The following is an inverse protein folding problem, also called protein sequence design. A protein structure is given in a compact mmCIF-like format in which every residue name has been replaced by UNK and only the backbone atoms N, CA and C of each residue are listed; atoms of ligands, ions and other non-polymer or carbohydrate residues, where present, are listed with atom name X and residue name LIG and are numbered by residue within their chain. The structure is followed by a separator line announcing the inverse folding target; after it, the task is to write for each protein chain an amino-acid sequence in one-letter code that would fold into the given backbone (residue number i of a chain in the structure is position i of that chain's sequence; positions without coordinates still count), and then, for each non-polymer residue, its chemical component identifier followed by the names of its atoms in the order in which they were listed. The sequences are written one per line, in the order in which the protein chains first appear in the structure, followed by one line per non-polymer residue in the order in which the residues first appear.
data_IF_455941796539
#
_entry.id   IF_455941796539
#
_cell.length_a   1.000
_cell.length_b   1.000
_cell.length_c   1.000
_cell.angle_alpha   90.00
_cell.angle_beta   90.00
_cell.angle_gamma   90.00
#
_symmetry.space_group_name_H-M   'P 1'
#
loop_
_entity.id
_entity.type
_entity.pdbx_description
1 polymer ?
#
# COMPACT_ATOMS: atom_id res chain seq x y z
N UNK A 1 5.48 -12.18 -18.09
CA UNK A 1 6.98 -11.18 -18.25
C UNK A 1 7.99 -11.47 -17.92
N UNK A 2 9.23 -11.60 -18.59
CA UNK A 2 10.48 -12.14 -17.68
C UNK A 2 11.26 -10.64 -18.13
N UNK A 3 10.55 -9.69 -17.60
CA UNK A 3 11.90 -8.12 -17.66
C UNK A 3 11.56 -7.95 -15.89
N UNK A 4 13.58 -7.42 -15.72
CA UNK A 4 13.98 -6.95 -14.90
C UNK A 4 13.02 -6.53 -13.63
N UNK A 5 11.93 -6.93 -12.98
CA UNK A 5 11.54 -6.31 -12.05
C UNK A 5 12.34 -6.15 -10.70
N UNK A 6 12.41 -4.25 -10.65
CA UNK A 6 13.06 -3.86 -9.26
C UNK A 6 12.52 -3.34 -8.94
N UNK A 7 11.87 -3.63 -7.72
CA UNK A 7 10.96 -2.71 -6.17
C UNK A 7 12.80 -2.30 -4.83
N UNK A 8 12.28 -1.27 -4.71
CA UNK A 8 12.72 -0.24 -3.90
C UNK A 8 12.67 -0.39 -2.02
N UNK A 9 11.20 -0.29 -2.14
CA UNK A 9 10.41 -1.04 -0.89
C UNK A 9 9.41 -1.13 -1.19
N UNK A 10 8.47 -1.78 -0.30
CA UNK A 10 6.76 -2.13 0.49
C UNK A 10 6.58 -1.80 1.30
N UNK A 11 5.33 -1.68 0.90
CA UNK A 11 4.45 -0.74 2.22
C UNK A 11 3.05 -1.73 2.23
N UNK A 12 2.77 -2.26 3.29
CA UNK A 12 1.39 -2.64 3.84
C UNK A 12 0.35 -1.41 3.45
N UNK A 13 -0.78 -1.92 2.48
CA UNK A 13 -1.79 -1.10 2.23
C UNK A 13 -3.14 -1.07 2.78
N UNK A 14 -4.05 -1.05 4.30
CA UNK A 14 -5.00 -1.53 4.51
C UNK A 14 -6.32 -0.50 3.89
N UNK A 15 -7.29 -1.25 2.29
CA UNK A 15 -8.16 -0.84 1.40
C UNK A 15 -9.51 -0.45 2.39
N UNK A 16 -9.55 0.40 3.28
CA UNK A 16 -10.34 1.05 3.71
C UNK A 16 -10.45 0.03 5.57
N UNK A 17 -11.55 0.70 6.29
CA UNK A 17 -11.40 0.56 7.60
C UNK A 17 -12.28 -1.70 7.27
N UNK A 18 -11.80 -2.17 8.02
CA UNK A 18 -12.48 -3.56 7.71
C UNK A 18 -12.35 -4.16 6.38
N UNK A 19 -11.91 -3.28 5.45
CA UNK A 19 -11.39 -4.14 4.30
C UNK A 19 -12.52 -3.78 2.95
N UNK A 20 -13.50 -2.78 3.45
CA UNK A 20 -14.20 -2.37 2.40
C UNK A 20 -13.96 -2.04 1.14
N UNK A 21 -12.79 -1.88 0.72
CA UNK A 21 -12.32 -1.38 -0.70
C UNK A 21 -11.71 -2.67 -0.99
N UNK A 22 -11.34 -3.80 -0.45
CA UNK A 22 -10.44 -4.91 -0.88
C UNK A 22 -10.85 -5.57 -2.25
N UNK A 23 -12.22 -5.68 -2.06
CA UNK A 23 -12.99 -6.60 -3.43
C UNK A 23 -13.25 -5.59 -4.86
N UNK A 24 -13.27 -4.18 -4.67
CA UNK A 24 -13.38 -3.03 -5.56
C UNK A 24 -11.58 -2.88 -6.03
N UNK A 25 -10.93 -2.43 -5.39
CA UNK A 25 -9.91 -2.52 -5.61
C UNK A 25 -8.79 -3.62 -6.20
N UNK A 26 -9.02 -4.56 -5.95
CA UNK A 26 -8.45 -5.72 -6.44
C UNK A 26 -8.91 -6.31 -7.79
N UNK A 27 -10.00 -6.32 -8.19
CA UNK A 27 -10.82 -6.87 -9.31
C UNK A 27 -10.82 -5.23 -10.39
N UNK A 28 -10.65 -3.94 -9.45
CA UNK A 28 -10.65 -2.96 -10.28
C UNK A 28 -9.39 -2.62 -10.79
N UNK A 29 -8.52 -3.18 -10.23
CA UNK A 29 -6.86 -2.60 -10.35
C UNK A 29 -6.40 -1.11 -10.14
N UNK A 30 -6.89 -0.80 -9.09
CA UNK A 30 -6.26 0.59 -8.22
C UNK A 30 -6.27 0.47 -6.74
N UNK A 31 -4.93 1.28 -6.49
CA UNK A 31 -5.24 1.78 -4.93
C UNK A 31 -6.45 2.76 -4.35
N UNK A 32 -6.83 2.67 -3.09
CA UNK A 32 -7.88 3.25 -2.44
C UNK A 32 -7.08 3.80 -0.84
N UNK A 33 -7.37 5.22 -0.50
CA UNK A 33 -6.49 5.95 0.79
C UNK A 33 -7.96 6.53 1.25
N UNK A 34 -8.04 6.32 2.64
CA UNK A 34 -9.57 6.88 3.16
C UNK A 34 -8.80 8.03 4.15
N UNK A 35 -7.78 9.09 3.48
CA UNK A 35 -7.75 10.22 3.99
C UNK A 35 -8.08 11.02 3.80
N UNK A 36 -9.68 11.56 3.74
CA UNK A 36 -10.86 12.72 3.17
C UNK A 36 -10.85 13.67 3.80
N UNK A 37 -10.13 13.81 5.36
CA UNK A 37 -9.98 15.24 5.21
C UNK A 37 -8.95 16.06 5.12
N UNK A 38 -7.82 15.23 4.53
CA UNK A 38 -6.55 16.01 3.84
C UNK A 38 -6.76 16.83 2.84
N UNK A 39 -6.22 17.77 3.39
CA UNK A 39 -6.33 19.15 1.87
C UNK A 39 -5.40 18.12 0.31
N UNK A 40 -6.07 17.73 -0.61
CA UNK A 40 -5.27 17.39 -1.86
C UNK A 40 -4.37 18.10 -2.65
N UNK A 41 -4.76 19.11 -2.73
CA UNK A 41 -3.54 20.64 -3.10
C UNK A 41 -2.21 20.57 -2.35
N UNK A 42 -2.20 20.01 -0.82
CA UNK A 42 -1.06 20.75 -0.40
C UNK A 42 -0.25 19.00 -0.51
N UNK A 43 -0.85 18.16 -0.57
CA UNK A 43 -0.57 16.58 -1.25
C UNK A 43 0.64 16.40 -2.25
N UNK A 44 -0.60 17.02 -3.41
CA UNK A 44 0.09 17.52 -4.62
C UNK A 44 1.08 17.85 -4.57
N UNK A 45 1.26 19.53 -3.83
CA UNK A 45 2.37 20.28 -3.75
C UNK A 45 3.76 20.05 -3.15
N UNK A 46 3.53 18.62 -2.55
CA UNK A 46 4.94 17.77 -1.62
C UNK A 46 4.67 18.98 -0.44
N UNK A 47 3.40 19.53 0.23
CA UNK A 47 3.43 20.27 1.40
C UNK A 47 3.32 19.65 2.41
N UNK A 48 4.14 19.09 3.29
CA UNK A 48 4.23 17.64 3.67
C UNK A 48 3.75 18.50 5.16
N UNK A 49 4.88 19.50 5.55
CA UNK A 49 4.56 20.12 6.95
C UNK A 49 3.03 20.80 6.77
N UNK A 50 2.53 21.49 6.21
CA UNK A 50 1.89 22.07 6.42
C UNK A 50 0.44 20.90 6.52
N UNK A 51 0.41 19.79 5.75
CA UNK A 51 -0.40 18.68 5.71
C UNK A 51 -0.41 18.31 7.23
N UNK A 52 0.92 17.81 7.86
CA UNK A 52 0.88 17.57 9.06
C UNK A 52 0.12 18.46 10.42
N UNK A 53 0.28 19.57 9.71
CA UNK A 53 -0.04 20.88 10.71
C UNK A 53 -1.31 20.54 10.85
N UNK A 54 -2.03 20.65 9.86
CA UNK A 54 -3.92 20.54 9.46
C UNK A 54 -4.68 19.07 9.97
N UNK A 55 -3.59 17.67 9.56
CA UNK A 55 -3.79 16.81 10.57
C UNK A 55 -4.12 16.70 11.98
N UNK A 56 -2.47 17.61 12.61
CA UNK A 56 -2.14 17.55 14.27
C UNK A 56 -3.94 18.65 14.90
N UNK A 57 -4.00 19.41 14.19
CA UNK A 57 -5.16 20.35 14.38
C UNK A 57 -6.25 19.50 14.21
N UNK A 58 -6.59 18.59 13.41
CA UNK A 58 -8.12 17.76 13.18
C UNK A 58 -8.13 16.05 13.76
N UNK A 59 -6.41 16.19 14.46
CA UNK A 59 -6.89 15.20 15.48
C UNK A 59 -6.57 15.61 16.87
N UNK A 60 -6.13 16.51 17.24
CA UNK A 60 -5.57 16.72 18.48
C UNK A 60 -4.36 16.46 19.18
N UNK A 61 -3.51 15.64 18.51
CA UNK A 61 -2.44 14.61 18.89
C UNK A 61 -1.17 15.07 17.47
N UNK A 62 -0.18 15.41 17.74
CA UNK A 62 0.91 15.74 17.08
C UNK A 62 1.33 14.26 16.56
N UNK A 63 1.74 13.21 17.34
CA UNK A 63 2.13 12.09 17.21
C UNK A 63 1.34 11.28 15.50
N UNK A 64 -0.12 11.58 16.20
CA UNK A 64 -0.91 10.73 15.34
C UNK A 64 -0.95 11.01 14.08
N UNK A 65 -0.94 13.17 14.09
CA UNK A 65 -0.73 13.79 12.61
C UNK A 65 0.20 13.56 11.98
N UNK A 66 1.36 13.43 12.68
CA UNK A 66 2.68 12.85 12.28
C UNK A 66 2.36 11.77 11.32
N UNK A 67 2.19 10.54 12.17
CA UNK A 67 1.83 9.32 11.16
C UNK A 67 0.78 9.18 10.06
N UNK A 68 -0.39 10.16 10.27
CA UNK A 68 -1.35 9.91 9.20
C UNK A 68 -0.51 10.95 7.98
N UNK A 69 0.17 11.46 8.02
CA UNK A 69 0.95 12.61 7.15
C UNK A 69 1.87 11.37 6.25
N UNK A 70 2.77 10.88 6.80
CA UNK A 70 3.71 9.73 6.77
C UNK A 70 2.71 8.83 5.74
N UNK A 71 1.38 8.38 6.02
CA UNK A 71 0.96 7.36 5.25
C UNK A 71 0.33 8.00 3.98
N UNK A 72 0.15 9.37 4.00
CA UNK A 72 -0.40 9.93 2.77
C UNK A 72 0.95 10.12 1.83
N UNK A 73 2.20 10.59 2.86
CA UNK A 73 2.82 11.21 1.59
C UNK A 73 3.19 10.12 0.69
N UNK A 74 3.26 8.46 1.87
CA UNK A 74 3.95 7.40 0.99
C UNK A 74 2.94 7.57 -0.14
N UNK A 75 1.82 7.41 0.15
CA UNK A 75 0.97 7.37 -0.69
C UNK A 75 1.20 7.71 -2.20
N UNK A 76 1.30 8.97 -2.00
CA UNK A 76 1.20 10.55 -3.02
C UNK A 76 3.02 10.07 -3.53
N UNK A 77 4.22 9.72 -2.91
CA UNK A 77 5.03 9.40 -3.92
C UNK A 77 6.14 8.26 -4.18
N UNK A 78 5.34 7.51 -3.49
CA UNK A 78 5.33 6.05 -4.33
C UNK A 78 5.44 5.91 -5.84
N UNK A 79 6.07 5.19 -6.32
CA UNK A 79 6.57 5.39 -7.85
C UNK A 79 6.29 3.77 -8.41
N UNK A 80 6.16 2.99 -9.95
CA UNK A 80 6.41 2.14 -9.94
C UNK A 80 7.78 0.99 -9.42
N UNK A 81 8.37 1.55 -9.03
CA UNK A 81 9.62 0.95 -8.15
C UNK A 81 9.28 0.63 -6.73
N UNK A 82 8.03 0.90 -6.39
CA UNK A 82 7.22 0.60 -4.80
C UNK A 82 6.50 -0.24 -5.22
N UNK A 83 6.49 -1.27 -4.25
CA UNK A 83 4.93 -2.52 -4.10
C UNK A 83 4.66 -1.67 -3.08
N UNK A 84 3.36 -1.93 -3.01
CA UNK A 84 2.27 -1.82 -2.43
C UNK A 84 1.48 -3.30 -2.06
N UNK A 85 1.12 -3.73 -0.68
CA UNK A 85 0.59 -4.98 -0.63
C UNK A 85 -0.49 -5.34 0.52
N UNK A 86 -1.39 -5.88 0.06
CA UNK A 86 -2.89 -6.40 0.84
C UNK A 86 -2.57 -7.89 0.97
N UNK A 87 -3.91 -8.02 1.93
CA UNK A 87 -4.57 -9.27 2.23
C UNK A 87 -5.53 -9.52 2.08
N UNK A 88 -6.27 -10.01 1.18
CA UNK A 88 -7.97 -10.62 0.95
C UNK A 88 -7.82 -12.05 0.06
N UNK A 89 -8.71 -12.49 0.64
CA UNK A 89 -9.35 -13.80 0.63
C UNK A 89 -8.13 -14.87 1.04
N UNK A 90 -7.31 -14.58 2.18
CA UNK A 90 -6.50 -15.50 2.35
C UNK A 90 -5.02 -15.67 1.44
N UNK A 91 -4.98 -14.88 0.86
CA UNK A 91 -4.03 -14.50 -0.33
C UNK A 91 -3.53 -12.97 0.07
N UNK A 92 -1.94 -13.36 -0.19
CA UNK A 92 -0.99 -12.08 0.11
C UNK A 92 -1.59 -11.23 -1.83
N UNK A 93 -2.07 -10.08 -1.64
CA UNK A 93 -2.31 -9.57 -2.80
C UNK A 93 -0.84 -7.93 -2.79
N UNK A 94 -0.14 -7.73 -4.28
CA UNK A 94 0.52 -6.89 -4.55
C UNK A 94 0.54 -6.43 -6.01
N UNK A 95 0.97 -5.27 -6.01
CA UNK A 95 0.52 -4.32 -7.03
C UNK A 95 1.65 -3.05 -7.14
N UNK A 96 2.54 -2.72 -8.24
CA UNK A 96 3.01 -1.18 -8.55
C UNK A 96 1.86 0.02 -8.42
N UNK A 97 2.26 0.09 -8.17
CA UNK A 97 1.00 2.01 -8.06
C UNK A 97 1.60 2.59 -9.36
N UNK A 98 0.39 3.45 -10.54
CA UNK A 98 0.73 3.76 -11.55
C UNK A 98 0.18 5.23 -11.80
N UNK A 99 0.77 5.91 -12.72
CA UNK A 99 -0.60 7.28 -12.74
C UNK A 99 -0.17 8.24 -11.37
N UNK A 100 -0.63 9.43 -11.65
CA UNK A 100 -1.13 10.34 -10.60
C UNK A 100 -1.90 10.05 -9.38
N UNK A 101 -2.33 10.52 -8.29
CA UNK A 101 -3.05 10.45 -7.10
C UNK A 101 -4.56 11.45 -7.84
N UNK A 102 -5.80 11.05 -8.37
CA UNK A 102 -6.86 11.28 -7.88
C UNK A 102 -8.21 11.35 -7.14
N UNK A 103 -8.94 12.42 -6.76
CA UNK A 103 -9.87 12.68 -5.75
C UNK A 103 -10.82 12.25 -6.28
N UNK A 104 -11.70 11.37 -5.24
CA UNK A 104 -13.32 10.92 -5.61
C UNK A 104 -13.94 11.96 -5.09
N UNK A 105 -15.38 11.59 -5.11
CA UNK A 105 -16.35 12.90 -4.72
C UNK A 105 -16.61 12.40 -3.30
N UNK A 106 -16.14 11.39 -2.84
CA UNK A 106 -16.40 11.00 -1.04
C UNK A 106 -14.87 11.36 -0.89
N UNK A 107 -14.22 12.51 -1.20
CA UNK A 107 -13.08 13.22 -1.00
C UNK A 107 -11.33 12.02 -0.97
N UNK A 108 -11.71 10.43 -0.91
CA UNK A 108 -11.00 9.20 -0.85
C UNK A 108 -9.97 9.95 -2.28
N UNK A 109 -8.42 9.31 -1.78
CA UNK A 109 -7.91 9.02 -3.29
C UNK A 109 -7.56 7.70 -3.79
N UNK A 110 -7.60 7.83 -4.91
CA UNK A 110 -7.44 6.93 -5.85
C UNK A 110 -6.08 6.28 -6.65
N UNK A 111 -5.48 5.70 -6.93
CA UNK A 111 -4.32 5.52 -7.86
C UNK A 111 -4.11 4.35 -8.85
N UNK A 112 -3.95 4.22 -9.94
CA UNK A 112 -3.85 2.96 -10.55
C UNK A 112 -2.47 2.10 -10.03
N UNK A 113 -2.54 0.83 -11.04
CA UNK A 113 -1.85 -0.35 -10.93
C UNK A 113 -1.03 -0.28 -12.32
N UNK A 114 -0.32 -0.65 -11.96
CA UNK A 114 0.66 -1.06 -13.88
C UNK A 114 0.38 -2.10 -14.42
N UNK A 115 -0.45 -3.07 -13.74
CA UNK A 115 -0.42 -4.43 -14.29
C UNK A 115 -1.36 -4.63 -13.61
N UNK A 116 -2.38 -4.41 -12.63
CA UNK A 116 -3.36 -4.40 -11.56
C UNK A 116 -2.69 -5.06 -10.30
N UNK A 117 -3.72 -5.72 -9.43
CA UNK A 117 -3.29 -6.60 -8.21
C UNK A 117 -2.66 -8.06 -9.07
N UNK A 118 -2.26 -8.55 -7.96
CA UNK A 118 -1.39 -10.04 -8.51
C UNK A 118 -1.55 -10.81 -6.91
N UNK A 119 -2.08 -12.25 -6.97
CA UNK A 119 -2.32 -12.47 -5.82
C UNK A 119 -1.24 -14.05 -5.68
N UNK A 120 -0.43 -13.77 -7.02
CA UNK A 120 0.39 -14.88 -7.28
C UNK A 120 2.19 -14.47 -7.66
N UNK A 121 3.37 -15.01 -7.33
CA UNK A 121 4.40 -15.27 -7.47
C UNK A 121 4.77 -14.93 -8.97
N UNK A 122 5.87 -14.09 -9.88
CA UNK A 122 6.64 -13.84 -10.91
C UNK A 122 6.17 -15.21 -11.81
N UNK A 123 6.29 -16.61 -11.28
CA UNK A 123 6.59 -17.63 -11.63
C UNK A 123 5.28 -18.68 -11.37
N UNK A 124 4.21 -17.93 -11.06
CA UNK A 124 3.20 -18.22 -10.94
C UNK A 124 2.41 -19.05 -9.64
N UNK A 125 3.13 -18.95 -8.32
CA UNK A 125 2.80 -19.79 -7.28
C UNK A 125 1.80 -18.68 -6.52
N UNK A 126 0.94 -19.40 -5.87
CA UNK A 126 -0.25 -18.94 -5.37
C UNK A 126 0.58 -18.37 -3.69
N UNK A 127 0.60 -16.75 -3.95
CA UNK A 127 0.72 -16.11 -2.34
C UNK A 127 0.13 -16.39 -1.18
N UNK A 128 -0.10 -17.74 -0.99
CA UNK A 128 -1.15 -17.46 0.14
C UNK A 128 -1.12 -17.21 1.35
N UNK A 129 -1.88 -16.94 2.18
CA UNK A 129 -1.40 -16.39 3.68
C UNK A 129 -0.76 -17.50 4.60
N UNK A 130 -1.42 -18.53 4.80
CA UNK A 130 -0.34 -19.54 5.37
C UNK A 130 1.08 -20.26 4.87
N UNK A 131 0.79 -19.64 3.51
CA UNK A 131 2.64 -19.83 3.25
C UNK A 131 3.39 -19.30 3.26
N UNK A 132 2.47 -17.53 3.76
CA UNK A 132 3.79 -16.77 4.01
C UNK A 132 4.73 -16.90 5.51
N UNK A 133 6.08 -16.08 5.40
CA UNK A 133 6.50 -16.12 6.68
C UNK A 133 5.84 -15.33 7.81
N UNK A 134 6.36 -15.52 8.85
CA UNK A 134 5.34 -14.44 9.94
C UNK A 134 6.10 -13.53 10.14
N UNK A 135 6.90 -13.46 9.62
CA UNK A 135 7.79 -11.79 9.25
C UNK A 135 6.84 -11.08 8.30
N UNK A 136 6.36 -11.74 7.28
CA UNK A 136 5.23 -10.73 6.40
C UNK A 136 3.69 -11.02 6.69
N UNK A 137 3.52 -12.06 7.11
CA UNK A 137 2.06 -12.16 7.55
C UNK A 137 1.46 -11.16 8.98
N UNK A 138 2.35 -11.14 9.52
CA UNK A 138 2.21 -10.29 11.36
C UNK A 138 1.84 -8.80 10.63
N UNK A 139 2.15 -8.39 9.73
CA UNK A 139 2.00 -6.81 9.03
C UNK A 139 0.62 -6.84 8.79
N UNK A 140 -0.45 -7.92 8.39
CA UNK A 140 -1.94 -7.76 8.42
C UNK A 140 -2.81 -7.30 9.58
N UNK A 141 -1.88 -7.55 10.77
CA UNK A 141 -2.56 -6.94 12.13
C UNK A 141 -2.11 -5.25 12.29
N UNK A 142 -1.70 -4.87 11.70
CA UNK A 142 -1.34 -3.19 11.32
C UNK A 142 -2.69 -2.73 11.48
N UNK A 143 -2.93 -1.64 12.29
CA UNK A 143 -3.88 -0.93 12.63
C UNK A 143 -4.02 0.31 12.06
N UNK A 144 -2.67 1.08 11.38
CA UNK A 144 -3.22 1.76 10.61
C UNK A 144 -3.63 1.69 9.22
N UNK A 145 -3.30 2.70 8.00
CA UNK A 145 -3.41 2.56 6.66
C UNK A 145 -2.49 2.11 6.31
N UNK A 146 -1.24 2.69 5.96
CA UNK A 146 0.00 2.68 5.44
C UNK A 146 1.06 2.30 6.53
N UNK A 147 1.82 1.32 5.97
CA UNK A 147 3.13 0.70 6.94
C UNK A 147 4.15 0.12 5.73
N UNK A 148 5.51 0.21 6.38
CA UNK A 148 6.87 -0.18 5.70
C UNK A 148 6.78 -1.57 6.00
N UNK A 149 6.78 -2.31 4.93
CA UNK A 149 7.22 -4.11 5.47
C UNK A 149 8.89 -3.77 5.35
N UNK A 150 9.23 -4.33 6.85
CA UNK A 150 10.96 -4.38 7.11
C UNK A 150 10.91 -5.98 6.66
N UNK A 151 10.19 -6.81 6.17
CA UNK A 151 10.29 -8.06 5.54
C UNK A 151 10.59 -7.93 4.76
N UNK A 152 11.30 -6.94 4.29
CA UNK A 152 11.08 -6.91 2.40
C UNK A 152 11.94 -7.28 1.71
N UNK A 153 13.04 -8.24 2.19
CA UNK A 153 13.92 -9.06 1.34
C UNK A 153 12.89 -10.79 1.07
N UNK A 154 12.20 -11.01 2.50
CA UNK A 154 11.18 -12.42 2.72
C UNK A 154 9.96 -11.99 1.58
N UNK A 155 9.38 -10.49 1.06
CA UNK A 155 8.63 -10.38 0.60
C UNK A 155 9.02 -10.73 -1.05
N UNK A 156 10.51 -10.35 -1.00
CA UNK A 156 10.58 -10.09 -2.60
C UNK A 156 10.90 -11.64 -3.25
N UNK A 157 11.68 -12.47 -2.14
CA UNK A 157 11.58 -14.08 -2.40
C UNK A 157 10.37 -14.53 -2.85
N UNK A 158 9.53 -14.17 -2.24
CA UNK A 158 7.74 -14.41 -2.22
C UNK A 158 7.70 -14.05 -3.77
N UNK A 159 7.40 -12.84 -3.88
CA UNK A 159 6.97 -12.54 -5.08
C UNK A 159 7.84 -13.02 -6.35
N UNK A 160 9.31 -13.31 -6.56
CA UNK A 160 10.23 -13.65 -7.08
C UNK A 160 9.45 -15.23 -7.47
N UNK A 161 9.55 -15.73 -6.42
CA UNK A 161 9.40 -17.69 -6.72
C UNK A 161 10.49 -18.19 -6.13
N UNK A 162 11.48 -17.22 -5.79
CA UNK A 162 12.98 -17.78 -5.23
C UNK A 162 12.58 -18.04 -3.56
N UNK A 163 11.74 -18.82 -3.38
CA UNK A 163 11.87 -19.19 -2.11
C UNK A 163 12.76 -20.83 -2.00
N UNK A 164 14.04 -20.51 -1.23
CA UNK A 164 14.63 -21.53 -0.35
C UNK A 164 13.82 -21.85 0.60
N UNK A 165 13.18 -23.15 -0.20
CA UNK A 165 13.10 -24.06 1.08
C UNK A 165 14.39 -24.31 2.26
N UNK A 166 14.39 -24.11 3.82
CA UNK A 166 15.06 -24.28 4.95
C UNK A 166 14.49 -25.40 5.23
#
# INVERSE_FOLDING_TARGET
MKGDWQAHDAYFIKLGERGIWEQECIEGGYLRLGYGATPPELCEQGRWEEVRDELTRLRGDRGVGTRDMNQIRTFYEANETTLFVTFWRDSLCWCRPAGPVSVLGDRTKTRGTVDGWHDRSLVGTPLTLAGQRDSIARVRHFKGTICRIRAFQDLLEAISGQRTVR
#
